data_IF_337597965294
#
_entry.id   IF_337597965294
#
_cell.length_a   1.000
_cell.length_b   1.000
_cell.length_c   1.000
_cell.angle_alpha   90.00
_cell.angle_beta   90.00
_cell.angle_gamma   90.00
#
_symmetry.space_group_name_H-M   'P 1'
#
loop_
_entity.id
_entity.type
_entity.pdbx_description
1 polymer ?
#
# COMPACT_ATOMS: atom_id res chain seq x y z
N UNK A 1 -5.21 -4.22 25.51
CA UNK A 1 -5.48 -3.68 24.34
C UNK A 1 -6.14 -4.60 23.57
N UNK A 2 -7.20 -3.55 22.59
CA UNK A 2 -7.82 -4.23 21.70
C UNK A 2 -7.33 -5.24 20.99
N UNK A 3 -7.50 -6.44 20.16
CA UNK A 3 -6.99 -7.42 19.46
C UNK A 3 -7.55 -7.10 18.03
N UNK A 4 -6.27 -7.37 17.43
CA UNK A 4 -5.57 -6.83 16.37
C UNK A 4 -6.96 -7.76 15.04
N UNK A 5 -7.66 -7.05 14.18
CA UNK A 5 -8.67 -7.85 13.34
C UNK A 5 -7.93 -8.13 11.76
N UNK A 6 -6.90 -7.64 11.27
CA UNK A 6 -6.18 -7.67 10.12
C UNK A 6 -4.77 -7.36 10.24
N UNK A 7 -3.89 -8.56 9.61
CA UNK A 7 -2.46 -8.34 9.34
C UNK A 7 -2.02 -8.00 8.08
N UNK A 8 -0.96 -7.08 8.05
CA UNK A 8 -0.40 -7.23 7.11
C UNK A 8 1.13 -8.54 7.39
N UNK A 9 1.23 -9.24 5.99
CA UNK A 9 2.21 -10.38 5.86
C UNK A 9 2.98 -10.62 4.65
N UNK A 10 4.19 -10.68 5.16
CA UNK A 10 5.44 -10.75 4.21
C UNK A 10 6.03 -11.79 4.37
N UNK A 11 6.06 -12.90 3.13
CA UNK A 11 6.76 -13.71 2.88
C UNK A 11 7.99 -13.61 2.24
N UNK A 12 8.92 -13.05 3.35
CA UNK A 12 10.01 -12.43 2.68
C UNK A 12 11.16 -13.98 1.78
N UNK A 13 11.14 -14.99 2.21
CA UNK A 13 12.14 -16.01 1.71
C UNK A 13 11.59 -17.38 2.18
N UNK A 14 12.03 -18.25 1.23
CA UNK A 14 11.59 -20.30 1.31
C UNK A 14 13.71 -20.52 1.29
N UNK A 15 13.66 -21.37 2.62
CA UNK A 15 14.31 -22.06 1.64
C UNK A 15 13.81 -23.57 1.85
N UNK A 16 14.38 -24.61 0.52
CA UNK A 16 13.80 -25.94 0.34
C UNK A 16 15.13 -26.41 0.42
N UNK A 17 14.76 -27.55 1.70
CA UNK A 17 15.69 -29.15 1.55
C UNK A 17 14.79 -30.28 1.52
N UNK A 18 15.65 -31.07 0.35
CA UNK A 18 15.04 -32.19 0.35
C UNK A 18 16.13 -33.43 0.56
N UNK A 19 15.29 -33.90 1.26
CA UNK A 19 15.69 -35.36 2.32
C UNK A 19 16.24 -36.94 2.09
N UNK A 20 15.79 -36.65 0.60
CA UNK A 20 16.19 -37.91 -0.13
C UNK A 20 16.52 -37.39 -1.57
N UNK A 21 17.90 -37.72 -1.78
CA UNK A 21 18.08 -38.25 -3.64
C UNK A 21 18.09 -39.82 -3.51
N UNK A 22 17.42 -39.87 -3.81
CA UNK A 22 17.20 -41.18 -4.85
C UNK A 22 17.90 -41.11 -5.94
N UNK A 23 19.10 -42.11 -6.02
CA UNK A 23 19.81 -42.20 -7.16
C UNK A 23 19.24 -42.86 -7.88
N UNK A 24 18.74 -41.83 -8.96
CA UNK A 24 18.35 -42.83 -10.29
C UNK A 24 19.56 -42.80 -11.30
N UNK A 25 20.36 -43.94 -11.00
CA UNK A 25 21.28 -44.51 -12.12
C UNK A 25 20.97 -44.47 -12.98
N UNK A 26 21.79 -43.78 -14.29
CA UNK A 26 21.03 -43.75 -15.85
C UNK A 26 20.47 -42.35 -16.36
N UNK A 27 20.10 -41.65 -15.07
CA UNK A 27 19.70 -40.54 -16.51
C UNK A 27 21.21 -38.97 -16.42
N UNK A 28 20.69 -38.81 -17.64
CA UNK A 28 22.05 -37.91 -18.10
C UNK A 28 21.98 -36.55 -16.82
N UNK A 29 23.17 -36.49 -16.22
CA UNK A 29 23.80 -35.00 -15.15
C UNK A 29 22.78 -33.66 -15.88
N UNK A 30 22.27 -33.55 -17.21
CA UNK A 30 21.91 -32.77 -17.94
C UNK A 30 20.22 -32.57 -17.90
N UNK A 31 19.75 -33.30 -17.34
CA UNK A 31 18.00 -33.18 -17.01
C UNK A 31 17.92 -32.26 -15.70
N UNK A 32 17.26 -31.06 -15.85
CA UNK A 32 16.94 -30.83 -14.09
C UNK A 32 16.60 -29.39 -14.49
N UNK A 33 15.92 -28.50 -15.58
CA UNK A 33 15.44 -27.52 -16.08
C UNK A 33 13.87 -27.74 -15.18
N UNK A 34 14.37 -27.28 -13.91
CA UNK A 34 12.69 -28.03 -12.45
C UNK A 34 11.81 -26.25 -12.65
N UNK A 35 10.72 -26.46 -13.10
CA UNK A 35 9.88 -24.83 -13.03
C UNK A 35 8.94 -25.31 -11.58
N UNK A 36 9.15 -24.84 -10.43
CA UNK A 36 8.48 -24.99 -9.14
C UNK A 36 7.29 -23.91 -9.26
N UNK A 37 5.72 -24.57 -9.00
CA UNK A 37 4.33 -23.76 -8.79
C UNK A 37 4.35 -23.57 -7.50
N UNK A 38 4.92 -22.76 -6.57
CA UNK A 38 4.65 -22.59 -5.48
C UNK A 38 3.09 -21.38 -4.85
N UNK A 39 2.28 -22.13 -4.17
CA UNK A 39 1.20 -21.82 -3.75
C UNK A 39 1.01 -21.43 -2.55
N UNK A 40 0.52 -19.96 -2.15
CA UNK A 40 0.86 -19.30 -0.84
C UNK A 40 -0.80 -18.81 -1.01
N UNK A 41 -1.28 -19.45 0.28
CA UNK A 41 -2.55 -18.84 0.81
C UNK A 41 -2.49 -18.30 2.24
N UNK A 42 -2.80 -17.41 2.39
CA UNK A 42 -2.78 -16.60 4.19
C UNK A 42 -4.85 -16.35 4.21
N UNK A 43 -5.07 -16.97 5.18
CA UNK A 43 -6.41 -16.60 5.51
C UNK A 43 -7.25 -16.37 4.45
N UNK A 44 -7.17 -17.32 3.23
CA UNK A 44 -7.61 -17.05 2.11
C UNK A 44 -7.68 -16.78 0.85
N UNK A 45 -6.59 -15.36 1.06
CA UNK A 45 -5.84 -14.84 -0.29
C UNK A 45 -4.70 -15.84 -0.39
N UNK A 46 -4.42 -15.64 -1.59
CA UNK A 46 -3.71 -16.61 -2.63
C UNK A 46 -2.68 -15.74 -3.37
N UNK A 47 -1.79 -16.09 -3.49
CA UNK A 47 -0.54 -15.84 -4.10
C UNK A 47 0.36 -16.59 -5.02
N UNK A 48 1.14 -16.74 -6.28
CA UNK A 48 1.80 -18.12 -6.52
C UNK A 48 3.38 -17.65 -6.37
N UNK A 49 4.01 -18.29 -5.83
CA UNK A 49 5.44 -17.71 -6.56
C UNK A 49 6.42 -18.94 -7.45
N UNK A 50 6.53 -18.66 -8.59
CA UNK A 50 7.14 -19.37 -9.64
C UNK A 50 8.69 -19.36 -9.68
N UNK A 51 9.38 -20.19 -9.71
CA UNK A 51 11.21 -20.29 -9.91
C UNK A 51 11.40 -21.61 -10.79
N UNK A 52 12.62 -21.16 -11.51
CA UNK A 52 13.31 -21.93 -12.27
C UNK A 52 14.65 -22.03 -11.45
N UNK A 53 14.52 -23.86 -11.46
CA UNK A 53 16.32 -24.15 -11.21
C UNK A 53 16.26 -24.08 -9.44
N UNK A 54 15.53 -24.23 -8.58
CA UNK A 54 15.52 -24.54 -7.07
C UNK A 54 16.31 -25.62 -7.02
N UNK A 55 17.68 -25.60 -5.85
CA UNK A 55 18.66 -26.54 -5.86
C UNK A 55 18.20 -26.99 -4.09
N UNK A 56 18.87 -28.28 -3.56
CA UNK A 56 18.49 -28.84 -1.90
C UNK A 56 19.36 -27.89 -1.72
N UNK A 57 18.62 -27.15 -0.29
CA UNK A 57 20.00 -26.61 0.63
C UNK A 57 19.33 -24.78 0.10
N UNK A 58 19.12 -24.97 -0.82
CA UNK A 58 19.01 -22.90 -1.16
C UNK A 58 17.87 -22.44 -0.77
N UNK A 59 18.40 -20.90 0.00
CA UNK A 59 17.40 -19.85 -0.30
C UNK A 59 16.94 -19.08 -0.93
N UNK A 60 16.00 -18.94 -1.25
CA UNK A 60 15.20 -18.05 -2.29
C UNK A 60 14.42 -17.11 -1.44
N UNK A 61 14.17 -15.74 -2.24
CA UNK A 61 13.54 -14.65 -1.87
C UNK A 61 12.16 -14.78 -2.80
N UNK A 62 10.99 -14.56 -2.06
CA UNK A 62 9.79 -14.52 -2.52
C UNK A 62 9.60 -13.18 -2.52
N UNK A 63 9.57 -12.73 -1.43
CA UNK A 63 9.04 -11.23 -1.26
C UNK A 63 7.47 -10.97 -1.52
N UNK A 64 6.75 -12.12 -1.04
CA UNK A 64 5.27 -11.91 -1.24
C UNK A 64 4.50 -11.47 -0.36
N UNK A 65 3.51 -10.37 -0.81
CA UNK A 65 2.83 -9.39 0.75
C UNK A 65 1.59 -9.89 0.31
N UNK A 66 0.99 -9.76 1.72
CA UNK A 66 -0.46 -9.40 1.73
C UNK A 66 -1.05 -8.58 2.95
N UNK A 67 -1.35 -7.78 2.09
CA UNK A 67 -1.47 -6.25 3.10
C UNK A 67 -1.72 -6.27 3.96
N UNK A 68 -3.71 -6.85 3.92
CA UNK A 68 -4.40 -6.67 4.73
C UNK A 68 -5.25 -8.12 5.08
N UNK A 69 -4.33 -9.13 5.29
CA UNK A 69 -5.34 -10.27 6.16
C UNK A 69 -6.13 -10.34 7.30
N UNK A 70 -7.71 -10.88 6.69
CA UNK A 70 -8.07 -10.71 8.03
C UNK A 70 -8.19 -11.85 9.14
N UNK A 71 -8.13 -11.46 10.49
CA UNK A 71 -7.77 -12.83 11.61
C UNK A 71 -8.65 -13.27 12.17
N UNK A 72 -8.96 -14.12 11.44
CA UNK A 72 -10.01 -15.37 11.35
C UNK A 72 -10.15 -15.63 13.12
N UNK A 73 -11.29 -15.07 14.49
CA UNK A 73 -10.93 -15.49 15.62
C UNK A 73 -9.52 -14.74 16.06
N UNK A 74 -8.65 -14.03 15.48
CA UNK A 74 -7.87 -13.27 16.21
C UNK A 74 -6.44 -14.34 15.50
N UNK A 75 -6.77 -15.39 14.55
CA UNK A 75 -5.77 -16.13 14.34
C UNK A 75 -4.99 -15.76 12.57
N UNK A 76 -4.44 -16.23 12.55
CA UNK A 76 -3.55 -16.12 11.31
C UNK A 76 -3.39 -17.78 10.74
N UNK A 77 -3.88 -17.96 10.13
CA UNK A 77 -3.00 -19.09 8.85
C UNK A 77 -2.94 -19.07 7.85
N UNK A 78 -1.71 -19.58 7.44
CA UNK A 78 -0.67 -19.83 6.58
C UNK A 78 -0.85 -20.78 5.99
N UNK A 79 -1.10 -21.09 4.59
CA UNK A 79 -1.03 -22.73 3.77
C UNK A 79 -0.25 -22.48 2.96
N UNK A 80 1.05 -23.32 2.78
CA UNK A 80 1.31 -23.87 1.61
C UNK A 80 1.53 -24.66 0.48
N UNK A 81 1.37 -24.64 -0.52
CA UNK A 81 1.52 -26.31 -1.43
C UNK A 81 2.13 -25.55 -2.57
N UNK A 82 2.04 -26.39 -3.60
CA UNK A 82 1.88 -26.04 -4.66
C UNK A 82 2.88 -27.62 -5.81
N UNK A 83 3.48 -27.51 -6.32
CA UNK A 83 4.55 -28.69 -7.19
C UNK A 83 5.33 -28.62 -8.27
N UNK A 84 6.37 -29.44 -8.29
CA UNK A 84 7.18 -29.33 -9.07
C UNK A 84 6.92 -30.04 -10.87
N UNK A 85 6.91 -29.27 -11.91
CA UNK A 85 6.71 -29.14 -13.14
C UNK A 85 7.91 -29.79 -13.92
N UNK A 86 7.95 -31.24 -14.02
CA UNK A 86 9.27 -31.76 -14.96
C UNK A 86 8.42 -32.41 -15.74
N UNK A 87 9.84 -32.81 -17.13
CA UNK A 87 9.30 -33.57 -18.45
C UNK A 87 8.32 -34.83 -18.20
N UNK A 88 8.98 -35.57 -16.92
CA UNK A 88 8.50 -37.16 -16.80
C UNK A 88 6.87 -36.79 -15.70
N UNK A 89 6.56 -36.03 -14.88
CA UNK A 89 5.36 -35.99 -14.48
C UNK A 89 5.53 -35.18 -13.20
N UNK A 90 4.00 -34.15 -13.01
CA UNK A 90 4.41 -33.27 -12.23
C UNK A 90 4.50 -33.95 -10.76
N UNK A 91 5.60 -33.33 -9.47
CA UNK A 91 5.58 -34.30 -8.30
C UNK A 91 5.10 -33.10 -7.25
N UNK A 92 3.42 -33.62 -6.80
CA UNK A 92 2.71 -32.73 -5.95
C UNK A 92 3.65 -32.18 -4.46
N UNK A 93 3.37 -30.96 -3.79
CA UNK A 93 3.71 -30.83 -2.39
C UNK A 93 2.38 -30.71 -1.89
N UNK A 94 2.33 -31.56 -1.01
CA UNK A 94 1.07 -31.64 -0.01
C UNK A 94 0.96 -30.79 0.84
N UNK A 95 -0.41 -30.08 1.15
CA UNK A 95 -0.86 -28.67 1.53
C UNK A 95 0.00 -28.77 2.97
N UNK A 96 0.86 -27.87 3.37
CA UNK A 96 0.93 -27.49 4.76
C UNK A 96 -0.06 -26.37 5.43
N UNK A 97 -0.20 -26.67 6.79
CA UNK A 97 -1.04 -24.78 6.98
C UNK A 97 -0.38 -25.06 8.65
N UNK A 98 0.27 -23.71 8.75
CA UNK A 98 0.65 -22.87 9.98
C UNK A 98 -0.24 -22.13 10.34
N UNK A 99 -0.75 -22.24 11.77
CA UNK A 99 -2.24 -21.24 12.58
C UNK A 99 -0.95 -20.46 13.50
N UNK A 100 -0.81 -18.96 13.49
CA UNK A 100 -0.69 -18.54 13.90
C UNK A 100 -1.29 -17.68 14.87
N UNK A 101 -1.01 -16.89 16.53
CA UNK A 101 -1.77 -16.00 17.42
C UNK A 101 -0.69 -14.70 17.21
N UNK A 102 -0.85 -13.94 16.11
CA UNK A 102 -0.38 -12.97 16.07
C UNK A 102 0.53 -11.87 17.20
N UNK A 103 -0.28 -11.87 18.25
CA UNK A 103 -0.15 -11.00 19.48
C UNK A 103 0.81 -11.57 20.64
N UNK A 104 0.77 -12.68 20.52
CA UNK A 104 1.55 -13.80 21.34
C UNK A 104 2.69 -14.43 20.47
N UNK A 105 2.25 -15.24 19.48
CA UNK A 105 3.22 -15.55 18.76
C UNK A 105 4.49 -14.66 17.94
N UNK A 106 4.22 -13.46 17.71
CA UNK A 106 5.10 -12.32 16.74
C UNK A 106 4.55 -11.08 17.45
N UNK A 107 5.77 -10.69 18.91
CA UNK A 107 5.23 -9.39 19.39
C UNK A 107 6.15 -8.53 18.45
N UNK A 108 5.84 -7.86 18.06
CA UNK A 108 5.70 -6.32 17.12
C UNK A 108 7.34 -6.61 16.34
N UNK A 109 6.79 -6.96 15.21
CA UNK A 109 8.17 -6.68 14.42
C UNK A 109 8.89 -8.40 14.57
N UNK A 110 8.75 -8.91 15.17
CA UNK A 110 9.36 -10.63 15.64
C UNK A 110 9.02 -11.13 14.30
N UNK A 111 10.07 -11.82 13.75
CA UNK A 111 10.65 -12.83 12.33
C UNK A 111 10.46 -13.66 13.34
N UNK A 112 9.49 -14.68 12.85
CA UNK A 112 9.55 -16.15 13.06
C UNK A 112 10.22 -16.88 12.37
N UNK A 113 11.13 -17.47 11.92
CA UNK A 113 11.58 -18.64 11.45
C UNK A 113 10.86 -20.15 11.76
N UNK A 114 10.55 -20.84 11.04
CA UNK A 114 9.75 -21.60 11.16
C UNK A 114 9.88 -22.95 10.12
N UNK A 115 10.30 -23.88 10.38
CA UNK A 115 10.79 -25.28 9.65
C UNK A 115 9.63 -26.03 9.65
N UNK A 116 9.12 -26.28 8.81
CA UNK A 116 8.30 -27.41 8.74
C UNK A 116 8.59 -28.40 7.66
N UNK A 117 9.17 -29.76 7.75
CA UNK A 117 9.58 -31.07 7.63
C UNK A 117 8.03 -31.73 6.27
N UNK A 118 8.27 -31.78 5.12
CA UNK A 118 6.53 -31.98 3.99
C UNK A 118 7.08 -33.56 3.37
N UNK A 119 6.46 -34.57 3.12
CA UNK A 119 6.50 -35.60 2.59
C UNK A 119 5.87 -35.42 1.66
N UNK A 120 6.27 -36.38 0.40
CA UNK A 120 5.48 -36.44 -1.03
C UNK A 120 5.49 -37.95 -1.04
N UNK A 121 4.42 -38.47 -2.28
CA UNK A 121 4.03 -39.56 -2.92
C UNK A 121 3.93 -39.34 -3.95
N UNK A 122 4.47 -40.56 -5.40
CA UNK A 122 4.38 -39.89 -6.61
C UNK A 122 3.51 -40.61 -6.80
N UNK A 123 2.57 -40.18 -7.40
CA UNK A 123 1.26 -40.92 -8.64
C UNK A 123 2.04 -41.52 -10.00
N UNK A 124 2.28 -42.82 -10.05
CA UNK A 124 2.74 -43.19 -11.30
C UNK A 124 3.29 -44.83 -11.11
N UNK A 125 2.98 -45.63 -11.73
CA UNK A 125 3.58 -46.76 -11.95
C UNK A 125 4.44 -47.32 -12.27
N UNK A 126 5.78 -47.16 -11.57
CA UNK A 126 7.21 -47.75 -11.48
C UNK A 126 7.04 -48.58 -10.26
N UNK A 127 7.10 -49.86 -10.49
CA UNK A 127 7.96 -50.36 -9.26
C UNK A 127 9.54 -49.94 -9.38
N UNK A 128 9.24 -49.01 -8.36
CA UNK A 128 11.04 -48.62 -7.57
C UNK A 128 10.96 -49.62 -6.47
N UNK A 129 11.75 -50.06 -6.66
CA UNK A 129 12.23 -51.09 -5.11
C UNK A 129 13.39 -49.88 -4.55
N UNK A 130 12.45 -49.36 -3.31
CA UNK A 130 12.52 -48.36 -2.68
C UNK A 130 12.24 -46.92 -3.13
N UNK A 131 10.78 -46.53 -2.60
CA UNK A 131 10.27 -45.32 -3.07
C UNK A 131 10.74 -44.08 -2.98
N UNK A 132 11.41 -43.37 -3.68
CA UNK A 132 11.89 -41.73 -3.34
C UNK A 132 11.03 -40.82 -3.41
N UNK A 133 10.73 -40.17 -2.46
CA UNK A 133 10.10 -39.43 -2.69
C UNK A 133 10.72 -37.85 -2.43
N UNK A 134 10.42 -36.78 -2.65
CA UNK A 134 10.77 -35.46 -2.85
C UNK A 134 9.92 -34.95 -0.59
N UNK A 135 11.20 -35.18 -0.04
CA UNK A 135 10.06 -34.20 1.03
C UNK A 135 11.27 -32.47 1.45
N UNK A 136 10.26 -32.03 1.68
CA UNK A 136 10.64 -30.62 1.05
C UNK A 136 10.85 -29.28 2.53
N UNK A 137 11.86 -29.52 3.52
CA UNK A 137 11.70 -28.56 4.39
C UNK A 137 11.44 -27.31 3.96
N UNK A 138 10.69 -26.43 4.50
CA UNK A 138 10.51 -25.03 3.87
C UNK A 138 10.68 -23.87 5.28
N UNK A 139 11.27 -23.44 5.44
CA UNK A 139 11.91 -22.23 6.43
C UNK A 139 11.15 -21.01 5.52
N UNK A 140 10.49 -20.65 6.51
CA UNK A 140 10.10 -19.41 6.15
C UNK A 140 10.24 -18.19 7.19
N UNK A 141 10.46 -16.70 6.50
CA UNK A 141 10.60 -15.68 7.44
C UNK A 141 8.77 -14.99 6.93
N UNK A 142 7.92 -14.85 7.96
CA UNK A 142 7.07 -13.96 8.31
C UNK A 142 7.23 -13.07 8.68
N UNK A 143 6.74 -11.91 8.43
CA UNK A 143 6.59 -11.00 9.26
C UNK A 143 5.44 -10.01 9.14
N UNK A 144 4.72 -9.80 10.31
CA UNK A 144 3.28 -9.93 10.62
C UNK A 144 3.11 -8.30 11.22
N UNK A 145 2.60 -7.89 10.59
CA UNK A 145 2.32 -6.06 11.36
C UNK A 145 0.87 -6.46 11.47
N UNK A 146 0.59 -6.37 12.83
CA UNK A 146 -1.17 -6.21 12.97
C UNK A 146 -1.23 -4.35 12.53
N UNK A 147 -2.53 -4.65 11.62
CA UNK A 147 -2.43 -3.55 10.90
C UNK A 147 -3.98 -3.34 12.42
N UNK A 148 -4.39 -2.33 12.87
CA UNK A 148 -5.57 -1.60 13.65
C UNK A 148 -6.47 -2.43 12.72
N UNK A 149 -7.71 -2.65 14.26
CA UNK A 149 -8.99 -2.91 13.87
C UNK A 149 -9.85 -2.61 12.42
N UNK A 150 -10.37 -3.55 12.19
CA UNK A 150 -11.31 -3.13 10.97
C UNK A 150 -12.37 -1.87 11.41
N UNK A 151 -12.03 -0.53 10.84
CA UNK A 151 -13.01 0.89 10.79
C UNK A 151 -14.16 0.00 9.91
N UNK A 152 -14.94 0.12 11.31
CA UNK A 152 -16.82 -0.37 11.07
C UNK A 152 -17.46 0.89 11.02
N UNK A 153 -16.85 2.02 9.66
CA UNK A 153 -17.41 2.94 9.93
C UNK A 153 -18.11 2.89 8.91
N UNK A 154 -19.40 3.33 9.03
CA UNK A 154 -20.73 3.03 7.92
C UNK A 154 -21.12 4.35 7.00
N UNK A 155 -20.09 5.47 7.99
CA UNK A 155 -20.51 6.87 7.61
C UNK A 155 -19.82 7.39 6.38
N UNK A 156 -18.48 6.64 6.31
CA UNK A 156 -17.17 7.55 5.32
C UNK A 156 -17.16 6.58 3.71
N UNK A 157 -17.55 7.41 3.51
CA UNK A 157 -16.97 6.74 1.83
C UNK A 157 -15.31 6.96 1.60
N UNK A 158 -14.78 6.66 0.34
CA UNK A 158 -13.78 6.74 0.29
C UNK A 158 -13.36 6.98 -1.29
N UNK A 159 -11.83 7.37 -1.47
CA UNK A 159 -11.59 7.47 -3.18
C UNK A 159 -10.34 6.60 -3.08
N UNK A 160 -9.79 6.46 -3.64
CA UNK A 160 -8.52 5.74 -4.34
C UNK A 160 -8.21 5.39 -5.13
N UNK A 161 -6.79 6.70 -5.60
CA UNK A 161 -6.16 6.39 -7.54
C UNK A 161 -5.44 5.13 -7.05
N UNK A 162 -5.12 4.24 -7.65
CA UNK A 162 -4.47 3.05 -8.40
C UNK A 162 -4.02 3.24 -9.80
N UNK A 163 -2.40 2.89 -9.45
CA UNK A 163 -1.94 2.18 -10.91
C UNK A 163 -1.07 0.54 -10.95
N UNK A 164 -0.82 0.80 -12.42
CA UNK A 164 0.02 -0.56 -12.86
C UNK A 164 1.26 -0.30 -11.22
N UNK A 165 1.33 -1.22 -11.09
CA UNK A 165 2.82 -1.44 -9.64
C UNK A 165 4.06 -1.59 -10.59
N UNK A 166 5.00 -0.81 -10.03
CA UNK A 166 6.28 -1.10 -10.16
C UNK A 166 7.16 -2.02 -9.46
N UNK A 167 6.48 -2.54 -8.03
CA UNK A 167 7.63 -3.14 -7.18
C UNK A 167 6.98 -2.70 -5.51
N UNK A 168 7.24 -3.62 -5.02
CA UNK A 168 7.23 -3.50 -3.76
C UNK A 168 5.65 -3.76 -2.82
N UNK A 169 5.57 -4.20 -1.30
CA UNK A 169 4.59 -4.11 -0.27
C UNK A 169 3.54 -2.53 -0.43
N UNK A 170 2.55 -3.19 0.21
CA UNK A 170 2.05 -1.88 0.95
C UNK A 170 0.81 -1.69 1.53
N UNK A 171 1.00 -0.92 2.42
CA UNK A 171 0.16 -0.99 3.94
C UNK A 171 -0.80 0.14 3.99
N UNK A 172 -1.91 0.20 4.35
CA UNK A 172 -2.77 1.54 4.76
C UNK A 172 -3.02 1.48 6.47
N UNK A 173 -3.09 2.77 7.16
CA UNK A 173 -3.62 2.93 8.58
C UNK A 173 -3.79 3.97 9.04
N UNK A 174 -5.54 3.93 9.57
CA UNK A 174 -6.15 5.04 10.06
C UNK A 174 -5.73 5.45 11.61
N UNK A 175 -5.78 6.19 11.90
CA UNK A 175 -5.92 6.38 13.17
C UNK A 175 -5.93 8.22 13.45
N UNK A 176 -6.62 8.44 14.87
CA UNK A 176 -5.88 9.71 15.72
C UNK A 176 -4.53 9.88 15.54
N UNK A 177 -4.00 11.43 15.98
CA UNK A 177 -2.65 11.18 15.84
C UNK A 177 -1.58 10.48 16.80
N UNK A 178 -1.86 10.56 17.71
CA UNK A 178 -1.11 9.50 18.62
C UNK A 178 -0.81 7.78 18.09
N UNK A 179 -1.76 7.64 17.66
CA UNK A 179 -2.15 5.92 17.21
C UNK A 179 -1.21 5.92 16.06
N UNK A 180 -1.39 7.18 14.79
CA UNK A 180 -0.83 7.23 13.28
C UNK A 180 0.61 7.37 13.56
N UNK A 181 1.33 8.14 14.53
CA UNK A 181 2.95 8.58 14.60
C UNK A 181 3.10 7.10 15.64
N UNK A 182 2.74 6.82 16.11
CA UNK A 182 3.40 5.16 16.94
C UNK A 182 3.50 4.00 15.90
N UNK A 183 2.04 4.34 14.87
CA UNK A 183 2.24 3.00 13.80
C UNK A 183 3.78 3.27 12.57
N UNK A 184 3.43 5.04 12.50
CA UNK A 184 4.18 5.14 11.37
C UNK A 184 5.95 4.81 12.09
N UNK A 185 6.40 5.02 13.13
CA UNK A 185 7.66 4.28 13.87
C UNK A 185 7.47 3.15 13.80
N UNK A 186 6.45 2.05 14.06
CA UNK A 186 6.50 0.72 14.38
C UNK A 186 6.49 0.15 12.53
N UNK A 187 5.66 0.48 11.66
CA UNK A 187 6.48 0.26 9.95
C UNK A 187 7.73 0.17 10.00
N UNK A 188 8.19 1.62 10.09
CA UNK A 188 9.11 1.92 9.95
C UNK A 188 10.54 1.06 10.41
N UNK A 189 9.94 0.40 11.30
CA UNK A 189 11.31 -0.64 12.12
C UNK A 189 10.98 -1.58 11.55
N UNK A 190 10.00 -2.36 10.71
CA UNK A 190 10.21 -3.11 9.82
C UNK A 190 10.00 -3.34 8.32
N UNK A 191 10.63 -1.76 8.01
CA UNK A 191 11.16 -2.01 6.71
C UNK A 191 10.40 -0.83 5.61
N UNK A 192 9.15 -0.54 5.93
CA UNK A 192 7.88 0.02 5.13
C UNK A 192 8.51 1.27 5.58
N UNK A 193 8.11 2.58 4.57
CA UNK A 193 7.93 4.15 4.80
C UNK A 193 6.32 4.38 4.26
N UNK A 194 5.97 5.57 5.17
CA UNK A 194 4.55 6.12 4.66
C UNK A 194 4.97 7.53 3.42
N UNK A 195 4.12 6.66 2.23
CA UNK A 195 4.21 7.13 1.23
C UNK A 195 3.22 8.54 1.10
N UNK A 196 2.41 7.47 1.33
CA UNK A 196 0.91 9.12 0.80
C UNK A 196 0.11 8.95 2.53
N UNK A 197 -0.44 10.51 2.54
CA UNK A 197 -1.36 10.49 3.11
C UNK A 197 -2.53 11.39 3.32
N UNK A 198 -3.26 11.15 4.03
CA UNK A 198 -4.44 12.38 4.05
C UNK A 198 -5.22 12.90 5.41
N UNK A 199 -5.61 13.49 5.82
CA UNK A 199 -6.53 13.92 7.46
C UNK A 199 -7.72 14.47 6.80
N UNK A 200 -8.85 14.29 8.08
CA UNK A 200 -9.93 14.70 8.30
C UNK A 200 -10.47 15.17 9.46
N UNK A 201 -11.07 15.97 9.56
CA UNK A 201 -11.98 15.99 11.09
C UNK A 201 -12.92 14.71 11.42
N UNK A 202 -12.70 14.39 12.92
CA UNK A 202 -13.37 13.61 13.35
C UNK A 202 -14.49 14.28 13.85
N UNK A 203 -15.98 13.78 13.64
CA UNK A 203 -16.93 14.86 14.03
C UNK A 203 -17.81 14.51 15.09
N UNK A 204 -18.01 15.27 16.43
CA UNK A 204 -18.56 15.22 17.44
C UNK A 204 -19.87 14.43 17.23
N UNK A 205 -19.89 12.97 18.15
CA UNK A 205 -20.68 11.95 17.76
C UNK A 205 -20.62 10.96 16.75
N UNK A 206 -19.74 11.21 15.62
CA UNK A 206 -19.52 9.98 14.76
C UNK A 206 -18.00 8.82 15.83
N UNK A 207 -18.39 7.93 15.49
CA UNK A 207 -17.24 7.31 16.23
C UNK A 207 -16.01 7.25 15.10
N UNK A 208 -15.04 8.74 16.14
CA UNK A 208 -13.75 8.70 16.09
C UNK A 208 -12.99 7.45 16.46
N UNK A 209 -11.71 7.09 15.51
CA UNK A 209 -10.92 5.73 16.31
C UNK A 209 -10.05 5.39 17.18
N UNK A 210 -10.94 6.57 18.88
CA UNK A 210 -11.06 6.64 20.03
C UNK A 210 -11.96 7.93 20.30
N UNK A 211 -12.42 7.58 21.38
CA UNK A 211 -13.40 8.67 21.59
C UNK A 211 -13.19 10.05 21.96
N UNK A 212 -11.80 10.23 22.24
CA UNK A 212 -11.19 11.66 22.51
C UNK A 212 -10.38 12.33 21.20
N UNK A 213 -10.25 12.02 19.94
CA UNK A 213 -9.85 12.36 18.91
C UNK A 213 -10.16 13.12 17.72
N UNK A 214 -10.13 14.95 17.79
CA UNK A 214 -10.59 15.74 16.68
C UNK A 214 -10.24 15.37 15.23
N UNK A 215 -9.48 14.84 15.20
CA UNK A 215 -9.03 14.92 13.80
C UNK A 215 -7.87 13.42 13.31
N UNK A 216 -8.37 12.67 12.50
CA UNK A 216 -8.20 11.31 11.87
C UNK A 216 -7.14 11.67 10.70
N UNK A 217 -6.04 10.74 10.63
CA UNK A 217 -5.08 10.76 10.41
C UNK A 217 -4.71 9.00 9.44
N UNK A 218 -4.70 9.40 8.07
CA UNK A 218 -4.68 8.27 6.97
C UNK A 218 -3.32 8.21 6.57
N UNK A 219 -2.59 6.98 6.32
CA UNK A 219 -1.36 6.60 5.85
C UNK A 219 -1.43 5.82 4.94
N UNK A 220 -0.87 5.69 3.60
CA UNK A 220 -0.34 4.50 2.53
C UNK A 220 1.00 4.12 2.89
N UNK A 221 1.62 3.14 3.26
CA UNK A 221 2.82 2.76 3.59
C UNK A 221 3.19 1.96 2.55
N UNK A 222 4.75 2.09 2.25
CA UNK A 222 4.92 0.79 0.45
C UNK A 222 6.69 0.70 1.98
N UNK A 223 6.95 -0.65 0.72
CA UNK A 223 8.64 -1.03 0.80
C UNK A 223 9.56 0.03 0.71
N UNK A 224 10.07 0.21 1.61
CA UNK A 224 11.38 0.56 1.36
C UNK A 224 12.39 1.30 2.74
N UNK A 225 13.29 1.11 2.48
CA UNK A 225 14.40 1.10 3.69
C UNK A 225 15.01 2.62 3.59
N UNK A 226 14.25 3.57 3.45
CA UNK A 226 14.39 5.12 3.81
C UNK A 226 14.20 5.38 4.79
N UNK A 227 14.66 6.32 5.98
CA UNK A 227 14.48 7.35 7.52
C UNK A 227 13.72 8.09 7.05
N UNK A 228 13.10 8.20 5.82
CA UNK A 228 11.70 9.91 5.65
C UNK A 228 10.84 9.71 6.45
N UNK A 229 11.33 11.15 6.88
CA UNK A 229 10.47 12.14 7.52
C UNK A 229 9.03 12.13 7.67
N UNK A 230 8.34 12.37 7.49
CA UNK A 230 6.80 12.83 7.87
C UNK A 230 6.52 14.29 9.15
N UNK A 231 6.19 14.85 8.97
CA UNK A 231 5.88 16.36 9.31
C UNK A 231 4.68 16.77 9.44
N UNK A 232 3.89 17.20 10.79
CA UNK A 232 3.01 17.70 10.69
C UNK A 232 3.53 19.76 11.39
N UNK A 233 3.33 20.65 10.88
CA UNK A 233 3.94 22.20 11.11
C UNK A 233 2.95 22.84 10.83
N UNK A 234 2.62 23.81 11.40
CA UNK A 234 2.38 24.94 10.61
C UNK A 234 2.60 25.42 9.69
N UNK A 235 1.99 25.97 8.33
CA UNK A 235 2.52 26.82 7.04
C UNK A 235 4.02 27.07 7.38
N UNK A 236 4.23 28.02 8.14
CA UNK A 236 5.52 28.56 7.91
C UNK A 236 6.49 27.40 8.66
N UNK A 237 6.35 26.67 9.31
CA UNK A 237 7.13 25.68 9.83
C UNK A 237 7.27 24.55 8.96
N UNK A 238 6.15 24.15 8.04
CA UNK A 238 6.73 23.31 7.21
C UNK A 238 7.59 23.42 6.19
N UNK A 239 7.25 25.21 5.32
CA UNK A 239 7.99 25.71 4.59
C UNK A 239 9.57 26.13 5.26
N UNK A 240 9.86 26.01 6.50
CA UNK A 240 11.10 26.21 6.80
C UNK A 240 11.64 25.09 6.98
N UNK A 241 10.92 23.80 7.21
CA UNK A 241 11.04 22.23 7.34
C UNK A 241 11.77 21.93 5.83
N UNK A 242 11.08 22.22 4.81
CA UNK A 242 11.11 21.57 3.05
C UNK A 242 12.42 22.25 2.70
N UNK A 243 12.66 23.54 2.88
CA UNK A 243 13.85 24.37 3.18
C UNK A 243 15.21 23.87 3.49
N UNK A 244 15.04 23.59 4.37
CA UNK A 244 16.45 22.65 5.38
C UNK A 244 16.39 21.25 4.85
N UNK A 245 15.31 20.49 4.19
CA UNK A 245 15.34 19.53 3.03
C UNK A 245 16.12 19.32 2.19
N UNK A 246 15.70 20.08 1.43
CA UNK A 246 16.03 20.25 0.47
C UNK A 246 17.44 20.38 -0.03
N UNK A 247 18.53 21.21 1.25
CA UNK A 247 19.79 20.94 1.32
C UNK A 247 20.33 19.90 1.07
N UNK A 248 19.14 18.88 1.41
CA UNK A 248 19.78 17.52 1.75
C UNK A 248 19.59 16.38 0.73
N UNK A 249 18.80 17.15 -0.39
CA UNK A 249 18.52 16.41 -1.99
C UNK A 249 17.23 15.46 -1.29
N UNK A 250 16.31 16.22 -0.06
CA UNK A 250 15.43 15.55 0.53
C UNK A 250 14.13 16.66 -0.44
N UNK A 251 12.74 16.06 -0.44
CA UNK A 251 11.95 17.16 -0.86
C UNK A 251 10.77 16.59 -0.33
N UNK A 252 9.58 17.33 -0.47
CA UNK A 252 8.22 16.94 0.23
C UNK A 252 7.53 16.12 -1.29
N UNK A 253 6.96 14.78 -0.98
CA UNK A 253 6.39 14.31 -2.40
C UNK A 253 5.11 14.18 -1.85
N UNK A 254 4.28 13.78 -0.83
CA UNK A 254 2.73 14.07 -1.00
C UNK A 254 2.51 15.45 0.18
N UNK A 255 0.94 15.75 0.40
CA UNK A 255 0.61 16.88 1.51
C UNK A 255 -0.43 16.39 2.05
N UNK A 256 -1.37 16.66 2.80
CA UNK A 256 -2.78 16.99 3.40
C UNK A 256 -2.05 18.68 3.79
N UNK A 257 -3.50 19.41 4.42
CA UNK A 257 -3.29 20.76 4.78
C UNK A 257 -4.55 20.92 5.62
N UNK A 258 -4.75 21.36 6.22
CA UNK A 258 -6.22 21.77 7.34
C UNK A 258 -6.34 23.09 8.03
N UNK A 259 -7.26 23.59 8.01
CA UNK A 259 -7.40 24.88 8.62
C UNK A 259 -8.04 24.86 10.47
N UNK A 260 -6.78 25.03 11.66
CA UNK A 260 -7.80 25.34 12.76
C UNK A 260 -7.23 25.67 13.91
N UNK A 261 -8.44 26.54 15.01
CA UNK A 261 -7.83 27.38 15.77
C UNK A 261 -6.84 28.68 14.87
N UNK A 262 -7.54 29.36 13.87
CA UNK A 262 -6.38 30.26 13.24
C UNK A 262 -5.65 30.23 12.24
N UNK A 263 -4.87 28.38 12.40
CA UNK A 263 -3.67 28.65 11.59
C UNK A 263 -4.07 27.28 10.55
N UNK A 264 -3.06 27.48 9.77
CA UNK A 264 -3.12 26.62 8.91
C UNK A 264 -1.77 26.02 9.14
N UNK A 265 -2.30 24.21 9.30
CA UNK A 265 -1.64 23.03 9.50
C UNK A 265 -1.31 22.47 7.97
N UNK A 266 -0.30 22.11 8.12
CA UNK A 266 0.59 20.78 6.66
C UNK A 266 1.33 19.85 7.31
N UNK A 267 0.92 18.83 7.00
CA UNK A 267 1.28 17.29 6.97
C UNK A 267 1.88 16.74 5.76
N UNK A 268 2.92 16.10 5.82
CA UNK A 268 3.90 16.00 4.48
C UNK A 268 4.42 14.46 4.22
N UNK A 269 4.83 13.68 3.50
CA UNK A 269 5.67 13.00 3.63
C UNK A 269 6.98 13.39 2.53
N UNK A 270 8.24 12.66 2.62
CA UNK A 270 9.63 13.69 2.12
C UNK A 270 10.23 12.11 1.28
N UNK A 271 10.72 12.62 0.15
CA UNK A 271 11.95 11.07 0.04
C UNK A 271 12.75 12.07 -1.22
N UNK A 272 14.07 11.23 -1.83
CA UNK A 272 14.91 11.91 -2.19
C UNK A 272 14.54 12.34 -3.77
N UNK A 273 14.82 13.22 -3.99
CA UNK A 273 14.73 14.06 -5.28
C UNK A 273 15.04 15.56 -5.33
N UNK A 274 14.40 16.09 -6.77
CA UNK A 274 14.70 17.40 -7.16
C UNK A 274 13.85 18.57 -6.39
N UNK A 275 14.11 19.45 -5.26
CA UNK A 275 13.07 20.61 -4.78
C UNK A 275 11.69 20.51 -5.00
N UNK A 276 10.85 20.52 -4.16
CA UNK A 276 9.35 20.69 -4.32
C UNK A 276 9.54 22.05 -3.48
N UNK A 277 8.45 22.81 -4.03
CA UNK A 277 7.77 23.91 -3.34
C UNK A 277 6.44 24.36 -3.05
N UNK A 278 6.18 24.24 -1.55
CA UNK A 278 4.73 24.02 -1.13
C UNK A 278 3.69 25.68 -1.87
N UNK A 279 2.95 25.53 -1.75
CA UNK A 279 1.75 26.62 -1.93
C UNK A 279 0.49 26.80 -1.31
N UNK A 280 0.13 27.86 -0.46
CA UNK A 280 -1.03 27.72 0.07
C UNK A 280 -1.74 29.17 -0.61
N UNK A 281 -2.43 29.26 -0.60
CA UNK A 281 -3.81 30.22 -1.68
C UNK A 281 -5.13 29.91 -1.85
N UNK A 282 -5.68 31.29 -1.42
CA UNK A 282 -7.48 30.35 -1.89
C UNK A 282 -7.56 30.30 -3.05
N UNK A 283 -8.70 29.81 -3.44
CA UNK A 283 -8.98 28.96 -4.84
C UNK A 283 -8.36 29.48 -6.20
N UNK A 284 -9.17 31.07 -6.53
CA UNK A 284 -8.94 31.58 -7.26
C UNK A 284 -7.48 32.30 -7.33
N UNK A 285 -6.99 32.43 -6.65
CA UNK A 285 -5.25 32.62 -6.50
C UNK A 285 -4.21 31.30 -6.94
N UNK A 286 -5.25 30.31 -6.27
CA UNK A 286 -4.21 29.10 -6.50
C UNK A 286 -4.45 28.84 -8.17
N UNK A 287 -5.61 28.47 -8.95
CA UNK A 287 -5.59 28.43 -10.16
C UNK A 287 -5.05 29.50 -10.73
N UNK A 288 -4.87 31.19 -10.93
CA UNK A 288 -4.05 31.48 -11.41
C UNK A 288 -2.65 31.73 -11.11
N UNK A 289 -2.25 31.09 -10.23
CA UNK A 289 -0.83 30.45 -10.07
C UNK A 289 -0.01 29.20 -10.31
N UNK A 290 -0.87 28.28 -10.75
CA UNK A 290 -0.55 26.83 -10.92
C UNK A 290 -0.69 27.06 -12.61
N UNK A 291 -1.59 28.28 -13.32
CA UNK A 291 -1.62 28.48 -14.67
C UNK A 291 -0.33 28.98 -15.24
N UNK A 292 0.56 30.18 -14.45
CA UNK A 292 1.86 30.56 -14.75
C UNK A 292 3.00 29.55 -14.49
N UNK A 293 2.43 28.46 -13.37
CA UNK A 293 3.89 27.82 -13.29
C UNK A 293 4.09 26.37 -14.00
N UNK A 294 2.62 26.20 -14.76
CA UNK A 294 2.48 24.95 -15.68
C UNK A 294 3.51 25.16 -16.93
N UNK A 295 4.39 26.69 -16.98
CA UNK A 295 5.64 26.86 -18.14
C UNK A 295 6.50 26.32 -17.60
N UNK A 296 6.87 25.49 -16.61
CA UNK A 296 7.94 24.62 -15.98
C UNK A 296 8.02 24.51 -14.73
N UNK A 297 6.95 24.06 -13.98
CA UNK A 297 6.70 23.40 -12.77
C UNK A 297 6.00 22.47 -13.04
N UNK A 298 5.50 21.48 -11.82
CA UNK A 298 4.74 20.19 -12.24
C UNK A 298 3.81 20.45 -10.80
N UNK A 299 2.52 20.36 -10.55
CA UNK A 299 1.72 20.55 -9.31
C UNK A 299 1.65 18.83 -9.05
N UNK A 300 2.33 18.42 -8.27
CA UNK A 300 2.84 16.98 -8.16
C UNK A 300 1.79 16.45 -6.98
N UNK A 301 1.45 17.39 -5.83
CA UNK A 301 0.57 17.36 -4.83
C UNK A 301 -0.48 17.93 -4.59
N UNK A 302 -1.93 18.25 -4.63
CA UNK A 302 -2.68 19.02 -4.14
C UNK A 302 -4.12 18.15 -2.93
N UNK A 303 -4.22 19.37 -2.00
CA UNK A 303 -4.89 19.07 -1.21
C UNK A 303 -5.86 20.70 -1.20
N UNK A 304 -6.86 20.16 -0.49
CA UNK A 304 -8.15 21.40 -0.32
C UNK A 304 -8.69 21.45 1.02
N UNK A 305 -8.73 22.62 1.75
CA UNK A 305 -9.39 22.44 3.10
C UNK A 305 -10.28 24.16 3.23
N UNK A 306 -10.73 23.68 4.48
CA UNK A 306 -11.87 25.68 4.51
C UNK A 306 -11.09 26.29 5.83
N UNK A 307 -10.60 27.52 5.37
CA UNK A 307 -10.28 28.55 5.94
C UNK A 307 -10.95 29.96 5.32
N UNK A 308 -11.04 30.67 6.54
CA UNK A 308 -11.26 31.92 6.50
C UNK A 308 -12.08 32.42 5.64
N UNK A 309 -13.34 31.21 5.78
CA UNK A 309 -14.58 31.53 5.01
C UNK A 309 -14.70 30.93 3.62
N UNK A 310 -13.26 30.28 2.51
CA UNK A 310 -13.41 30.33 1.33
C UNK A 310 -12.52 28.81 1.54
N UNK A 311 -12.57 28.41 0.17
CA UNK A 311 -12.14 26.98 -0.12
C UNK A 311 -10.33 27.77 -0.43
N UNK A 312 -10.01 27.15 0.10
CA UNK A 312 -8.16 27.53 -0.09
C UNK A 312 -7.59 25.80 -0.42
N UNK A 313 -6.61 25.81 -1.01
CA UNK A 313 -5.51 25.08 -2.08
C UNK A 313 -4.23 24.66 -1.33
N UNK A 314 -3.87 23.55 -1.03
CA UNK A 314 -2.23 23.84 -0.79
C UNK A 314 -1.71 22.76 -1.91
N UNK A 315 -0.65 22.83 -2.57
CA UNK A 315 -0.22 22.59 -3.81
C UNK A 315 1.32 22.35 -3.87
N UNK A 316 2.35 21.28 -4.11
CA UNK A 316 3.29 20.78 -4.33
C UNK A 316 3.61 21.09 -5.85
N UNK A 317 4.77 22.09 -5.99
CA UNK A 317 5.44 22.13 -7.50
C UNK A 317 6.30 21.94 -7.54
N UNK A 318 6.83 20.81 -8.04
CA UNK A 318 8.15 20.35 -8.71
C UNK A 318 9.04 21.09 -9.53
N UNK A 319 10.35 21.46 -9.74
CA UNK A 319 10.90 21.93 -10.69
C UNK A 319 11.36 21.54 -11.72
N UNK A 320 11.91 21.81 -12.87
CA UNK A 320 11.87 21.17 -14.23
C UNK A 320 11.70 20.30 -14.68
N UNK A 321 9.89 20.03 -14.23
CA UNK A 321 9.14 19.16 -14.66
C UNK A 321 8.63 19.76 -15.70
N UNK A 322 8.90 19.42 -16.96
CA UNK A 322 7.86 20.09 -18.71
C UNK A 322 7.27 19.04 -19.19
N UNK A 323 6.37 19.39 -19.44
CA UNK A 323 5.49 17.88 -20.29
C UNK A 323 3.68 18.50 -20.37
N UNK A 324 2.94 18.14 -20.63
CA UNK A 324 1.49 18.36 -20.59
C UNK A 324 0.79 17.93 -19.17
N UNK A 325 -0.09 18.73 -18.65
CA UNK A 325 -0.08 19.04 -17.44
C UNK A 325 -1.88 19.52 -17.38
N UNK A 326 -3.01 19.18 -16.39
CA UNK A 326 -3.99 19.41 -15.98
C UNK A 326 -4.32 19.72 -14.83
N UNK A 327 -5.35 21.00 -14.59
CA UNK A 327 -6.19 21.05 -13.03
C UNK A 327 -7.24 21.12 -13.42
N UNK A 328 -8.16 20.38 -12.60
CA UNK A 328 -9.55 20.49 -12.74
C UNK A 328 -10.16 20.73 -11.14
N UNK A 329 -10.81 21.36 -10.19
CA UNK A 329 -11.06 21.47 -9.45
C UNK A 329 -12.88 22.20 -9.35
N UNK A 330 -13.47 21.41 -7.60
CA UNK A 330 -14.93 21.93 -8.07
C UNK A 330 -15.48 21.36 -8.52
N UNK A 331 -15.82 20.16 -9.24
CA UNK A 331 -16.00 19.19 -10.11
C UNK A 331 -17.22 18.22 -9.00
N UNK A 332 -18.50 17.86 -9.06
CA UNK A 332 -19.01 16.93 -8.75
C UNK A 332 -18.46 15.35 -9.49
N UNK A 333 -19.12 14.41 -8.82
CA UNK A 333 -18.15 12.96 -9.34
C UNK A 333 -18.14 12.76 -11.05
N UNK A 334 -19.46 13.01 -11.30
CA UNK A 334 -20.18 12.84 -12.88
C UNK A 334 -19.00 13.60 -13.85
N UNK A 335 -18.66 14.87 -13.23
CA UNK A 335 -17.89 15.73 -14.37
C UNK A 335 -16.78 15.64 -14.16
N UNK A 336 -16.28 14.98 -12.45
CA UNK A 336 -14.82 14.85 -12.38
C UNK A 336 -14.24 13.53 -13.40
N UNK A 337 -15.37 12.29 -13.19
CA UNK A 337 -15.10 11.42 -13.99
C UNK A 337 -15.26 11.52 -15.87
N UNK A 338 -15.92 12.22 -16.16
CA UNK A 338 -15.61 13.07 -17.61
C UNK A 338 -14.59 13.64 -17.87
N UNK A 339 -13.75 14.57 -17.42
CA UNK A 339 -12.44 15.39 -17.35
C UNK A 339 -11.74 14.31 -17.19
N UNK A 340 -11.57 13.54 -16.51
CA UNK A 340 -10.65 12.39 -16.42
C UNK A 340 -10.77 11.63 -17.75
N UNK A 341 -12.10 11.52 -17.80
CA UNK A 341 -11.86 10.27 -19.55
C UNK A 341 -11.21 11.03 -20.69
N UNK A 342 -11.57 12.26 -20.73
CA UNK A 342 -10.84 13.44 -21.68
C UNK A 342 -9.32 13.29 -21.58
N UNK A 343 -8.88 13.84 -20.08
CA UNK A 343 -7.62 14.04 -20.21
C UNK A 343 -6.59 12.85 -20.28
N UNK A 344 -7.54 11.85 -20.04
CA UNK A 344 -6.88 9.82 -20.38
C UNK A 344 -6.47 10.24 -21.95
N UNK A 345 -7.62 10.52 -22.46
CA UNK A 345 -7.66 10.23 -24.04
C UNK A 345 -7.04 11.40 -24.75
N UNK A 346 -6.23 12.51 -23.97
CA UNK A 346 -5.24 13.21 -24.17
C UNK A 346 -4.08 12.78 -24.01
N UNK A 347 -3.74 11.61 -23.28
CA UNK A 347 -2.59 10.61 -22.71
C UNK A 347 -2.00 11.32 -21.34
N UNK A 348 -3.05 12.16 -20.90
CA UNK A 348 -2.44 12.58 -19.40
C UNK A 348 -3.37 11.72 -18.35
N UNK A 349 -3.00 11.27 -17.01
CA UNK A 349 -2.85 10.45 -16.14
C UNK A 349 -3.27 11.25 -15.00
N UNK A 350 -3.91 11.69 -14.47
CA UNK A 350 -4.51 11.56 -12.83
C UNK A 350 -3.55 11.47 -11.88
N UNK A 351 -2.26 12.24 -11.18
CA UNK A 351 -1.38 11.85 -10.32
C UNK A 351 -1.50 11.95 -8.68
N UNK A 352 -2.63 12.46 -8.57
CA UNK A 352 -3.02 12.86 -7.52
C UNK A 352 -4.30 13.50 -7.08
N UNK A 353 -5.54 13.50 -6.28
CA UNK A 353 -6.79 14.42 -6.10
C UNK A 353 -7.11 14.34 -4.74
N UNK A 354 -7.75 15.29 -4.45
CA UNK A 354 -8.39 15.59 -2.69
C UNK A 354 -10.13 15.89 -3.26
N UNK A 355 -10.89 15.88 -2.49
CA UNK A 355 -11.87 16.07 -2.39
C UNK A 355 -12.84 16.20 -1.05
N UNK A 356 -13.98 17.36 -0.86
CA UNK A 356 -14.77 17.73 0.01
C UNK A 356 -16.51 17.66 -0.09
N UNK A 357 -16.72 17.80 0.86
CA UNK A 357 -18.39 18.33 0.39
C UNK A 357 -19.02 19.28 0.68
N UNK A 358 -19.38 19.80 -0.64
CA UNK A 358 -20.03 21.30 -0.31
C UNK A 358 -21.84 20.89 -0.44
N UNK A 359 -22.61 21.34 0.65
CA UNK A 359 -23.78 21.25 0.90
C UNK A 359 -24.56 19.95 0.67
N UNK A 360 -23.91 19.00 0.85
CA UNK A 360 -24.71 17.52 0.56
C UNK A 360 -23.87 16.92 -0.80
N UNK A 361 -23.31 17.73 -1.63
CA UNK A 361 -22.51 17.10 -2.65
C UNK A 361 -21.11 16.91 -2.99
N UNK A 362 -20.66 15.83 -3.21
CA UNK A 362 -19.33 15.30 -2.80
C UNK A 362 -18.36 16.06 -3.97
N UNK A 363 -17.40 17.14 -3.94
CA UNK A 363 -16.83 17.98 -4.61
C UNK A 363 -15.46 17.19 -4.63
N UNK A 364 -14.41 16.81 -6.62
CA UNK A 364 -13.57 16.52 -6.40
C UNK A 364 -12.55 17.38 -7.46
N UNK A 365 -11.41 16.93 -6.95
CA UNK A 365 -10.26 18.34 -7.72
C UNK A 365 -9.51 17.48 -7.91
N UNK A 366 -8.11 17.69 -8.97
CA UNK A 366 -7.66 16.75 -9.59
C UNK A 366 -6.22 17.19 -10.16
N UNK A 367 -5.25 16.58 -10.11
CA UNK A 367 -4.13 17.10 -10.63
C UNK A 367 -3.78 15.60 -12.03
N UNK A 368 -3.72 16.40 -13.55
CA UNK A 368 -3.21 15.43 -14.18
C UNK A 368 -1.83 15.62 -14.68
N UNK A 369 -1.07 14.35 -15.33
CA UNK A 369 0.04 14.77 -15.71
C UNK A 369 0.47 13.83 -17.39
N UNK A 370 1.36 14.23 -17.94
CA UNK A 370 1.41 13.21 -18.94
C UNK A 370 2.35 12.19 -17.88
N UNK A 371 1.75 10.71 -18.55
CA UNK A 371 2.40 9.28 -17.92
C UNK A 371 2.09 8.34 -18.89
N UNK A 372 2.87 7.14 -18.79
CA UNK A 372 2.52 6.30 -19.62
C UNK A 372 1.51 5.16 -18.99
N UNK A 373 1.65 4.94 -18.16
CA UNK A 373 0.82 4.11 -16.73
C UNK A 373 -0.76 3.92 -16.96
N UNK A 374 -1.45 3.52 -17.01
CA UNK A 374 -2.91 3.28 -16.09
C UNK A 374 -2.94 3.91 -15.03
N UNK A 375 -4.13 4.61 -14.77
CA UNK A 375 -4.68 4.96 -13.50
C UNK A 375 -6.49 4.65 -13.47
N UNK A 376 -6.66 4.39 -12.71
CA UNK A 376 -7.87 4.13 -11.69
C UNK A 376 -8.46 4.91 -10.73
N UNK A 377 -9.20 5.82 -11.01
CA UNK A 377 -10.28 6.03 -9.60
C UNK A 377 -11.17 5.54 -9.33
N UNK A 378 -10.96 4.75 -8.02
CA UNK A 378 -12.12 4.16 -7.20
C UNK A 378 -12.72 4.96 -5.99
N UNK A 379 -13.83 4.19 -6.27
CA UNK A 379 -14.54 5.06 -4.84
C UNK A 379 -15.95 4.06 -4.46
N UNK A 380 -15.47 3.54 -3.21
CA UNK A 380 -16.18 2.53 -1.56
C UNK A 380 -17.21 3.52 -1.16
N UNK A 381 -18.19 3.05 -0.76
CA UNK A 381 -18.92 3.46 0.20
C UNK A 381 -19.13 3.63 1.77
N UNK A 382 -17.77 2.79 1.72
CA UNK A 382 -17.29 1.98 3.38
C UNK A 382 -15.78 1.92 3.16
N UNK A 383 -15.48 1.16 4.51
CA UNK A 383 -13.94 1.02 4.77
C UNK A 383 -14.33 -0.65 4.47
N UNK A 384 -14.95 -1.44 4.85
CA UNK A 384 -14.86 -2.93 4.04
C UNK A 384 -14.98 -2.76 2.75
N UNK A 385 -15.95 -1.95 1.65
CA UNK A 385 -15.80 -2.14 0.38
C UNK A 385 -14.49 -1.72 -0.14
N UNK A 386 -13.98 -0.28 0.45
CA UNK A 386 -12.67 0.29 0.44
C UNK A 386 -11.55 -1.38 0.66
N UNK A 387 -11.34 -1.80 2.01
CA UNK A 387 -10.09 -2.75 2.09
C UNK A 387 -10.21 -3.76 0.79
N UNK A 388 -11.45 -4.48 0.70
CA UNK A 388 -11.48 -5.40 -0.65
C UNK A 388 -10.99 -5.13 -1.67
N UNK A 389 -11.29 -3.86 -2.30
CA UNK A 389 -11.29 -2.84 -3.72
C UNK A 389 -9.63 -3.06 -3.49
N UNK A 390 -8.84 -2.48 -2.36
CA UNK A 390 -7.49 -2.53 -2.37
C UNK A 390 -7.09 -3.75 -2.82
N UNK A 391 -7.54 -4.59 -1.82
CA UNK A 391 -7.22 -6.36 -1.77
C UNK A 391 -6.56 -6.77 -3.78
N UNK A 392 -8.54 -6.52 -3.64
CA UNK A 392 -8.61 -6.86 -5.28
C UNK A 392 -7.40 -5.85 -6.65
N UNK A 393 -7.22 -4.27 -6.28
CA UNK A 393 -6.28 -4.19 -6.94
C UNK A 393 -4.56 -4.86 -6.60
N UNK A 394 -4.42 -4.74 -5.52
CA UNK A 394 -3.46 -5.40 -4.81
C UNK A 394 -3.12 -6.93 -5.87
N UNK A 395 -3.86 -7.72 -5.86
CA UNK A 395 -3.86 -8.60 -6.66
C UNK A 395 -3.61 -8.73 -8.35
N UNK A 396 -3.82 -7.44 -8.87
CA UNK A 396 -4.23 -7.58 -10.00
C UNK A 396 -2.55 -6.42 -10.38
N UNK A 397 -1.54 -6.49 -9.56
CA UNK A 397 -0.40 -6.32 -9.13
C UNK A 397 -0.52 -4.18 -9.44
N UNK A 398 -1.22 -3.76 -8.85
CA UNK A 398 -1.66 -2.85 -8.85
C UNK A 398 -1.30 -1.51 -7.23
N UNK A 399 -1.06 -0.74 -7.46
CA UNK A 399 -0.45 0.48 -6.32
C UNK A 399 -1.36 1.59 -6.14
N UNK A 400 -1.94 1.92 -4.47
CA UNK A 400 -2.47 3.17 -4.03
C UNK A 400 -1.17 4.00 -4.32
N UNK A 401 -1.63 5.65 -5.29
CA UNK A 401 -1.13 6.66 -5.51
C UNK A 401 -1.89 7.95 -4.71
N UNK A 402 -2.66 8.20 -4.55
CA UNK A 402 -3.50 8.89 -3.92
C UNK A 402 -4.88 8.50 -2.88
N UNK A 403 -5.11 9.09 -2.00
CA UNK A 403 -6.61 8.11 -1.15
C UNK A 403 -6.92 9.20 -0.56
N UNK A 404 -8.21 9.46 -0.19
CA UNK A 404 -9.27 10.38 -0.04
C UNK A 404 -10.36 10.04 0.67
N UNK A 405 -10.83 10.48 1.26
CA UNK A 405 -12.12 9.98 2.40
C UNK A 405 -12.97 11.30 2.92
N UNK A 406 -14.65 10.75 2.67
CA UNK A 406 -15.55 11.82 3.67
C UNK A 406 -16.55 11.22 3.72
N UNK A 407 -17.22 11.95 4.92
CA UNK A 407 -18.17 11.54 6.06
C UNK A 407 -19.39 11.95 4.74
N UNK A 408 -20.22 10.36 4.41
CA UNK A 408 -21.49 10.82 4.25
C UNK A 408 -22.72 11.30 4.82
N UNK A 409 -23.35 12.83 4.49
CA UNK A 409 -24.38 13.36 4.91
C UNK A 409 -23.64 14.13 5.56
N UNK A 410 -22.48 14.85 5.78
CA UNK A 410 -21.61 15.93 6.15
C UNK A 410 -21.16 16.97 5.57
N UNK A 411 -21.98 18.39 5.92
CA UNK A 411 -21.24 19.54 4.97
C UNK A 411 -19.93 20.23 5.57
N UNK A 412 -19.20 20.27 4.26
CA UNK A 412 -18.08 21.57 5.07
C UNK A 412 -18.62 23.16 5.09
#
# INVERSE_FOLDING_TARGET
>A
MPKSEIAYVKIERIRVTRTQEGVVTGLPKEMGTHEWHMRLEVNGQVQWWDRHGIKTGGEYTVGRIFPSVPLNGGKLKIKISGWEQDTFGDTELRNRTLTLTPEQDCPNGATGAWVTSVSSSSYGTFTAEEGGGIEGDFDFRVTILPVGKRLDDSRSSYAVLVRDKRNGGQAYHVAGWDGFTSQIDTLRKQGLRLSRTASAEARPGQPSFSDQVERTFLGVFEDGRTDMPFWLLDEAGFRGRQAELARQGIRATDIFAYHENGTTMVGGTFNRGSPTELVVLPRAAFEAEWAKRAQGQRLIALDSFAARGERWFAGLFEQGASGPAALWVGADERDFRRRDNEFRDGGLRLIDFCTYNQGGTQIFNGVWSKGDRQTWLVLEPDWPHLTSRIDFNWSMGREIVAIDWWSSGASD
#
